data_IF_903334863930
#
_entry.id   IF_903334863930
#
_cell.length_a   1.000
_cell.length_b   1.000
_cell.length_c   1.000
_cell.angle_alpha   90.00
_cell.angle_beta   90.00
_cell.angle_gamma   90.00
#
_symmetry.space_group_name_H-M   'P 1'
#
loop_
_entity.id
_entity.type
_entity.pdbx_description
1 polymer ?
#
# COMPACT_ATOMS: atom_id res chain seq x y z
N UNK A 1 12.02 -13.61 3.70
CA UNK A 1 12.23 -12.56 2.74
C UNK A 1 11.48 -11.58 2.17
N UNK A 2 11.94 -10.44 2.06
CA UNK A 2 10.90 -9.06 1.39
C UNK A 2 11.75 -9.06 0.03
N UNK A 3 10.61 -9.51 -0.90
CA UNK A 3 11.33 -9.48 -2.55
C UNK A 3 10.21 -8.53 -3.30
N UNK A 4 10.50 -8.29 -4.55
CA UNK A 4 10.04 -7.60 -5.69
C UNK A 4 10.03 -8.73 -6.83
N UNK A 5 8.86 -9.18 -7.52
CA UNK A 5 9.02 -9.94 -8.72
C UNK A 5 8.75 -9.12 -9.83
N UNK A 6 9.46 -8.87 -10.87
CA UNK A 6 8.67 -8.57 -11.96
C UNK A 6 9.21 -9.31 -13.17
N UNK A 7 8.78 -9.16 -13.92
CA UNK A 7 8.48 -10.26 -15.19
C UNK A 7 8.83 -9.31 -16.74
N UNK A 8 9.12 -10.85 -17.61
CA UNK A 8 9.69 -9.86 -19.09
C UNK A 8 7.89 -9.83 -19.76
N UNK A 9 7.65 -8.24 -20.15
CA UNK A 9 6.40 -8.34 -20.62
C UNK A 9 6.48 -6.75 -21.70
N UNK A 10 5.73 -6.20 -22.31
CA UNK A 10 5.80 -5.33 -23.97
C UNK A 10 6.02 -3.91 -22.08
N UNK A 11 5.19 -3.78 -21.80
CA UNK A 11 5.42 -2.80 -21.12
C UNK A 11 6.61 -2.49 -20.57
N UNK A 12 7.18 -3.67 -19.54
CA UNK A 12 8.77 -3.91 -18.63
C UNK A 12 9.50 -3.24 -19.75
N UNK A 13 9.62 -3.78 -21.19
CA UNK A 13 10.68 -4.07 -22.12
C UNK A 13 10.38 -2.40 -22.63
N UNK A 14 9.21 -2.02 -23.20
CA UNK A 14 9.17 -0.27 -23.24
C UNK A 14 9.31 0.43 -22.35
N UNK A 15 9.22 0.38 -21.45
CA UNK A 15 9.81 1.23 -19.47
C UNK A 15 11.70 0.86 -19.74
N UNK A 16 12.32 -0.10 -19.93
CA UNK A 16 13.61 -0.19 -20.32
C UNK A 16 13.93 0.53 -21.42
N UNK A 17 13.31 0.44 -22.31
CA UNK A 17 14.02 0.96 -23.87
C UNK A 17 14.04 2.71 -23.69
N UNK A 18 12.67 3.37 -23.37
CA UNK A 18 12.46 4.51 -23.12
C UNK A 18 12.07 5.07 -22.08
N UNK A 19 12.80 4.86 -20.52
CA UNK A 19 12.55 5.22 -19.20
C UNK A 19 10.77 5.35 -18.61
N UNK A 20 10.84 5.65 -17.61
CA UNK A 20 9.53 5.68 -16.76
C UNK A 20 9.01 6.72 -16.90
N UNK A 21 7.74 7.19 -17.16
CA UNK A 21 6.66 8.26 -17.18
C UNK A 21 5.05 8.17 -16.64
N UNK A 22 4.51 9.09 -17.17
CA UNK A 22 3.45 8.93 -16.76
C UNK A 22 2.35 7.85 -17.51
N UNK A 23 1.65 6.56 -16.03
CA UNK A 23 0.85 5.33 -16.44
C UNK A 23 2.23 4.65 -17.24
N UNK A 24 3.59 4.87 -17.22
CA UNK A 24 4.48 3.90 -17.37
C UNK A 24 5.63 3.90 -16.19
N UNK A 25 4.92 3.26 -15.24
CA UNK A 25 6.05 2.88 -14.19
C UNK A 25 6.32 1.99 -14.06
N UNK A 26 7.22 1.45 -13.25
CA UNK A 26 7.61 -0.28 -13.09
C UNK A 26 6.56 -0.91 -12.08
N UNK A 27 6.46 0.17 -11.20
CA UNK A 27 5.49 0.14 -10.00
C UNK A 27 4.21 -0.16 -10.13
N UNK A 28 3.63 0.52 -11.45
CA UNK A 28 2.41 0.44 -12.20
C UNK A 28 2.15 -0.78 -12.85
N UNK A 29 3.41 -1.07 -13.54
CA UNK A 29 3.19 -2.73 -14.32
C UNK A 29 3.41 -3.72 -13.95
N UNK A 30 3.89 -3.49 -12.64
CA UNK A 30 3.99 -4.85 -11.68
C UNK A 30 2.59 -4.97 -11.02
N UNK A 31 2.36 -4.09 -10.19
CA UNK A 31 1.31 -4.10 -9.37
C UNK A 31 -0.31 -4.68 -10.57
N UNK A 32 -0.51 -4.33 -11.52
CA UNK A 32 -1.42 -4.41 -12.79
C UNK A 32 -0.77 -5.81 -13.07
N UNK A 33 0.08 -6.53 -12.85
CA UNK A 33 0.57 -7.76 -13.90
C UNK A 33 0.48 -8.97 -12.12
N UNK A 34 0.18 -8.76 -11.16
CA UNK A 34 -0.37 -9.24 -9.56
C UNK A 34 -1.12 -10.20 -10.19
N UNK A 35 -2.26 -10.51 -10.61
CA UNK A 35 -2.64 -12.04 -11.56
C UNK A 35 -1.53 -12.79 -11.84
N UNK A 36 -0.81 -12.70 -12.55
CA UNK A 36 0.52 -13.47 -13.15
C UNK A 36 1.56 -13.68 -12.13
N UNK A 37 1.72 -13.56 -10.65
CA UNK A 37 2.47 -13.58 -9.49
C UNK A 37 3.54 -12.63 -9.68
N UNK A 38 3.15 -11.56 -9.76
CA UNK A 38 3.98 -10.26 -9.98
C UNK A 38 3.92 -9.94 -9.14
N UNK A 39 4.73 -8.84 -8.16
CA UNK A 39 4.66 -8.87 -6.94
C UNK A 39 5.77 -7.16 -6.72
N UNK A 40 4.98 -5.99 -6.38
CA UNK A 40 6.03 -4.81 -5.85
C UNK A 40 6.84 -5.25 -4.28
N UNK A 41 7.44 -4.71 -4.45
CA UNK A 41 8.32 -4.81 -2.54
C UNK A 41 6.76 -4.29 -1.41
N UNK A 42 6.76 -3.10 -1.80
CA UNK A 42 5.36 -2.26 -1.13
C UNK A 42 4.34 -3.69 -0.46
N UNK A 43 3.96 -4.36 -1.83
CA UNK A 43 2.65 -5.50 -1.78
C UNK A 43 3.27 -6.94 -0.82
N UNK A 44 4.55 -7.10 -1.41
CA UNK A 44 5.70 -8.03 -0.29
C UNK A 44 5.80 -7.87 1.18
N UNK A 45 5.46 -6.60 1.68
CA UNK A 45 6.14 -5.69 3.20
C UNK A 45 4.66 -6.04 3.58
N UNK A 46 3.14 -5.77 2.93
CA UNK A 46 2.01 -5.97 3.24
C UNK A 46 1.44 -7.33 3.86
N UNK A 47 2.16 -7.86 2.98
CA UNK A 47 2.11 -9.86 3.03
C UNK A 47 2.61 -10.06 4.43
N UNK A 48 3.61 -10.04 4.30
CA UNK A 48 4.67 -10.47 5.66
C UNK A 48 4.02 -9.60 6.34
N UNK A 49 3.58 -8.39 7.03
CA UNK A 49 2.96 -7.90 7.75
C UNK A 49 1.88 -8.15 8.11
N UNK A 50 0.81 -8.51 7.58
CA UNK A 50 -0.27 -9.88 7.43
C UNK A 50 -0.13 -10.97 7.94
N UNK A 51 1.01 -11.37 7.84
CA UNK A 51 1.27 -12.83 8.43
C UNK A 51 2.13 -12.73 9.56
N UNK A 52 2.37 -11.65 10.14
CA UNK A 52 2.81 -11.28 11.34
C UNK A 52 4.56 -10.85 11.66
N UNK A 53 5.02 -10.97 10.11
CA UNK A 53 6.42 -11.69 9.69
C UNK A 53 7.23 -10.69 10.25
N UNK A 54 6.87 -9.55 10.33
CA UNK A 54 7.37 -8.12 10.30
C UNK A 54 6.59 -7.30 11.32
N UNK A 55 7.20 -6.35 12.09
CA UNK A 55 6.21 -5.82 13.02
C UNK A 55 5.64 -4.33 12.12
N UNK A 56 4.37 -3.15 12.60
CA UNK A 56 4.30 -2.18 11.70
C UNK A 56 5.17 -1.14 11.50
N UNK A 57 6.01 -0.79 12.55
CA UNK A 57 7.31 -0.25 12.63
C UNK A 57 7.92 -0.42 11.02
N UNK A 58 8.75 -1.82 11.16
CA UNK A 58 9.59 -2.03 9.86
C UNK A 58 8.67 -1.97 9.01
N UNK A 59 7.67 -2.03 8.42
CA UNK A 59 6.82 -1.92 7.56
C UNK A 59 6.70 -0.71 7.01
N UNK A 60 6.14 0.59 7.70
CA UNK A 60 6.57 2.14 7.57
C UNK A 60 7.96 2.24 7.30
N UNK A 61 8.42 2.03 8.05
CA UNK A 61 10.07 2.28 8.29
C UNK A 61 10.98 2.03 6.23
N UNK A 62 10.40 0.68 5.97
CA UNK A 62 10.84 0.24 4.74
C UNK A 62 10.02 0.39 3.66
N UNK A 63 8.88 0.92 3.54
CA UNK A 63 7.97 0.72 2.75
C UNK A 63 8.52 1.93 1.45
N UNK A 64 8.62 1.41 0.58
CA UNK A 64 8.63 2.32 -0.81
C UNK A 64 7.67 3.45 -1.29
N UNK A 65 6.47 3.02 -1.11
CA UNK A 65 5.48 3.97 -1.08
C UNK A 65 5.00 3.90 -0.06
N UNK A 66 5.33 5.31 1.45
CA UNK A 66 4.72 5.26 2.49
C UNK A 66 3.20 5.39 2.73
N UNK A 67 2.54 6.06 2.39
CA UNK A 67 1.47 6.17 1.89
C UNK A 67 0.53 5.45 1.34
N UNK A 68 1.13 4.04 0.45
CA UNK A 68 0.17 3.13 -0.23
C UNK A 68 0.09 2.27 1.31
N UNK A 69 1.48 1.31 1.79
CA UNK A 69 1.62 0.37 2.89
C UNK A 69 1.13 1.12 4.23
N UNK A 70 0.76 2.63 4.36
CA UNK A 70 0.66 2.92 5.38
C UNK A 70 -1.72 2.35 5.40
N UNK A 71 -2.01 2.89 4.32
CA UNK A 71 -3.37 2.40 3.96
C UNK A 71 -3.56 1.27 3.79
N UNK A 72 -2.43 0.13 3.18
CA UNK A 72 -2.29 -1.43 3.19
C UNK A 72 -2.80 -1.85 4.99
N UNK A 73 -1.72 -1.31 5.87
CA UNK A 73 -1.33 -1.66 7.19
C UNK A 73 -3.14 -1.55 7.74
N UNK A 74 -3.68 0.08 7.56
CA UNK A 74 -4.70 0.49 8.03
C UNK A 74 -6.03 -0.31 7.70
N UNK A 75 -6.14 -1.01 6.25
CA UNK A 75 -6.91 -2.54 6.10
C UNK A 75 -6.59 -3.62 6.61
N UNK A 76 -5.59 -4.06 6.88
CA UNK A 76 -5.16 -5.02 7.68
C UNK A 76 -5.51 -4.93 9.15
N UNK A 77 -5.25 -3.62 9.86
CA UNK A 77 -5.47 -4.12 10.71
C UNK A 77 -6.81 -3.72 11.25
N UNK A 78 -7.52 -3.07 10.14
CA UNK A 78 -9.59 -3.03 10.46
C UNK A 78 -10.32 -4.32 10.50
N UNK A 79 -9.07 -5.31 9.35
CA UNK A 79 -9.84 -6.41 9.26
C UNK A 79 -9.62 -7.78 10.28
N UNK A 80 -8.32 -7.04 11.25
CA UNK A 80 -8.27 -7.45 12.59
C UNK A 80 -8.97 -7.51 13.26
N UNK A 81 -9.91 -6.28 13.51
CA UNK A 81 -11.01 -5.75 14.32
C UNK A 81 -10.10 -5.19 15.55
N UNK A 82 -9.00 -4.27 15.22
CA UNK A 82 -8.26 -3.26 15.55
C UNK A 82 -9.10 -2.60 16.00
N UNK A 83 -9.59 -1.72 16.81
CA UNK A 83 -10.27 -0.37 16.39
C UNK A 83 -9.44 0.52 16.64
N UNK A 84 -8.77 1.17 15.69
CA UNK A 84 -7.49 2.46 15.94
C UNK A 84 -8.78 3.48 16.97
N UNK A 85 -8.62 3.51 17.94
CA UNK A 85 -8.43 4.81 19.23
C UNK A 85 -8.00 5.61 18.39
N UNK A 86 -8.65 6.47 17.40
CA UNK A 86 -8.12 7.42 16.83
C UNK A 86 -9.08 8.73 17.42
N UNK A 87 -8.70 8.69 18.87
CA UNK A 87 -9.23 10.30 19.38
C UNK A 87 -8.62 11.38 18.75
N UNK A 88 -9.11 11.42 17.64
CA UNK A 88 -8.59 12.06 16.49
C UNK A 88 -9.02 13.91 16.84
N UNK A 89 -9.57 14.05 18.32
CA UNK A 89 -9.88 15.16 18.93
C UNK A 89 -10.77 16.35 17.83
N UNK A 90 -11.31 15.04 16.26
CA UNK A 90 -12.35 15.30 15.62
C UNK A 90 -13.60 15.69 16.17
N UNK A 91 -14.56 16.43 16.74
CA UNK A 91 -15.58 16.60 16.77
C UNK A 91 -16.43 17.99 16.23
N UNK A 92 -17.48 17.33 15.57
CA UNK A 92 -18.34 17.99 14.81
C UNK A 92 -18.89 19.24 15.39
N UNK A 93 -18.80 20.36 14.90
CA UNK A 93 -19.31 21.27 15.65
C UNK A 93 -20.58 21.49 14.63
N UNK A 94 -21.84 20.80 15.95
CA UNK A 94 -23.04 21.21 15.36
C UNK A 94 -23.44 22.42 16.03
N UNK A 95 -24.22 23.18 15.14
CA UNK A 95 -24.62 24.46 15.44
C UNK A 95 -26.09 23.82 16.59
N UNK A 96 -25.97 24.98 17.47
CA UNK A 96 -27.53 24.56 18.68
C UNK A 96 -29.15 24.54 18.09
N UNK A 97 -29.18 24.96 16.70
CA UNK A 97 -30.35 24.61 15.81
C UNK A 97 -30.20 23.74 14.54
N UNK A 98 -29.42 22.91 14.37
CA UNK A 98 -29.45 21.57 13.82
C UNK A 98 -30.27 20.91 13.42
N UNK A 99 -31.14 20.50 14.34
CA UNK A 99 -32.69 19.97 14.34
C UNK A 99 -33.81 20.66 14.51
N UNK A 100 -33.79 21.87 14.18
CA UNK A 100 -34.78 22.62 14.61
C UNK A 100 -36.32 22.66 13.34
#
# INVERSE_FOLDING_TARGET
MLTEIMGNNLRTRETIAIGEGEHRSFYEIIEASTPFGWLTFDQSILNAYENELISEETARLFASRKGRVGRGIDLIQKARGVDSDLDSGLRLDLPANAFR
#
